data_IF_513031807225
#
_entry.id   IF_513031807225
#
_cell.length_a   1.000
_cell.length_b   1.000
_cell.length_c   1.000
_cell.angle_alpha   90.00
_cell.angle_beta   90.00
_cell.angle_gamma   90.00
#
_symmetry.space_group_name_H-M   'P 1'
#
loop_
_entity.id
_entity.type
_entity.pdbx_description
1 polymer ?
#
# COMPACT_ATOMS: atom_id res chain seq x y z
N UNK A 1 -13.44 10.28 -8.73
CA UNK A 1 -12.52 9.47 -8.01
C UNK A 1 -11.67 10.04 -7.60
N UNK A 2 -11.08 10.61 -5.92
CA UNK A 2 -9.85 11.57 -6.06
C UNK A 2 -8.88 10.57 -5.91
N UNK A 3 -7.92 10.00 -7.15
CA UNK A 3 -6.75 9.20 -7.06
C UNK A 3 -5.54 9.60 -5.14
N UNK A 4 -5.76 10.52 -4.76
CA UNK A 4 -4.56 11.32 -4.15
C UNK A 4 -5.13 10.77 -2.92
N UNK A 5 -6.48 11.18 -2.70
CA UNK A 5 -7.63 10.49 -1.00
C UNK A 5 -7.21 9.02 -1.12
N UNK A 6 -7.52 8.32 -2.57
CA UNK A 6 -7.82 6.81 -2.02
C UNK A 6 -6.55 6.14 -2.17
N UNK A 7 -5.25 6.54 -2.60
CA UNK A 7 -4.35 6.22 -1.99
C UNK A 7 -3.50 6.29 -1.15
N UNK A 8 -4.06 7.66 0.26
CA UNK A 8 -4.13 7.81 1.30
C UNK A 8 -4.72 6.75 2.17
N UNK A 9 -5.87 6.80 1.74
CA UNK A 9 -7.11 5.70 2.12
C UNK A 9 -6.43 4.13 2.44
N UNK A 10 -5.96 3.69 1.35
CA UNK A 10 -5.45 2.52 1.08
C UNK A 10 -3.98 2.47 1.56
N UNK A 11 -3.20 2.98 2.01
CA UNK A 11 -1.64 3.38 2.22
C UNK A 11 -2.10 3.26 4.14
N UNK A 12 -3.02 4.09 4.78
CA UNK A 12 -3.52 3.56 6.26
C UNK A 12 -3.87 2.30 6.30
N UNK A 13 -4.80 1.47 5.57
CA UNK A 13 -5.77 0.41 5.90
C UNK A 13 -4.13 -0.52 5.70
N UNK A 14 -3.25 -0.49 4.78
CA UNK A 14 -2.30 -1.35 4.75
C UNK A 14 -1.11 -0.85 5.89
N UNK A 15 -1.16 0.23 6.03
CA UNK A 15 -0.11 0.19 7.59
C UNK A 15 -0.97 -0.49 8.71
N UNK A 16 -2.14 -0.29 9.17
CA UNK A 16 -3.37 -1.02 9.95
C UNK A 16 -2.83 -2.46 9.87
N UNK A 17 -3.03 -3.00 8.38
CA UNK A 17 -2.85 -4.71 8.28
C UNK A 17 -1.42 -5.25 9.41
N UNK A 18 -0.29 -4.37 8.71
CA UNK A 18 1.44 -4.32 8.54
C UNK A 18 1.15 -4.66 10.11
N UNK A 19 0.87 -3.79 10.94
CA UNK A 19 0.99 -3.62 12.80
C UNK A 19 0.23 -4.82 12.97
N UNK A 20 -0.50 -5.36 12.25
CA UNK A 20 -1.89 -6.50 13.12
C UNK A 20 -0.77 -7.74 12.44
N UNK A 21 0.10 -8.17 11.80
CA UNK A 21 0.71 -9.12 11.11
C UNK A 21 -0.27 -9.79 10.13
N UNK A 22 -1.35 -9.17 9.56
CA UNK A 22 -1.90 -9.40 8.26
C UNK A 22 -1.42 -9.02 7.09
N UNK A 23 -0.52 -10.10 6.89
CA UNK A 23 0.31 -10.21 5.22
C UNK A 23 -0.69 -9.77 3.96
N UNK A 24 -1.89 -10.95 4.24
CA UNK A 24 -2.35 -11.07 2.73
C UNK A 24 -3.20 -9.63 2.69
N UNK A 25 -4.38 -9.15 3.34
CA UNK A 25 -4.76 -7.62 3.46
C UNK A 25 -3.47 -6.80 3.06
N UNK A 26 -2.49 -6.65 3.57
CA UNK A 26 -1.54 -5.91 3.37
C UNK A 26 -1.03 -5.80 2.29
N UNK A 27 -0.87 -6.43 1.62
CA UNK A 27 -0.66 -7.34 0.28
C UNK A 27 -1.25 -7.07 -1.27
N UNK A 28 -2.63 -6.55 -0.50
CA UNK A 28 -3.81 -6.35 -1.52
C UNK A 28 -4.29 -4.36 -1.33
N UNK A 29 -3.68 -4.29 -0.24
CA UNK A 29 -4.10 -2.74 -0.20
C UNK A 29 -2.45 -1.98 -1.03
N UNK A 30 -1.20 -2.55 -0.67
CA UNK A 30 -0.02 -2.36 -1.35
C UNK A 30 -0.32 -2.37 -2.83
N UNK A 31 -0.90 -3.30 -3.63
CA UNK A 31 -1.29 -3.22 -5.00
C UNK A 31 -2.53 -1.79 -5.49
N UNK A 32 -3.40 -1.58 -4.22
CA UNK A 32 -4.23 -0.40 -4.50
C UNK A 32 -3.83 0.57 -4.57
N UNK A 33 -2.68 0.71 -3.49
CA UNK A 33 -1.55 1.86 -3.42
C UNK A 33 -1.24 2.02 -4.20
N UNK A 34 -0.39 0.88 -5.30
CA UNK A 34 0.31 1.18 -6.37
C UNK A 34 -0.39 1.56 -7.10
N UNK A 35 -1.83 1.30 -7.28
CA UNK A 35 -2.76 1.74 -8.75
C UNK A 35 -2.85 3.44 -8.50
N UNK A 36 -3.29 3.72 -7.17
CA UNK A 36 -3.96 4.95 -7.41
C UNK A 36 -2.75 5.70 -7.10
N UNK A 37 -1.61 5.53 -6.45
CA UNK A 37 -0.42 6.65 -6.91
C UNK A 37 -0.09 6.91 -8.33
N UNK A 38 0.07 5.85 -8.76
CA UNK A 38 0.26 5.98 -10.65
C UNK A 38 -0.47 6.82 -11.33
N UNK A 39 -1.91 6.43 -10.58
CA UNK A 39 -3.45 7.29 -11.18
C UNK A 39 -3.25 8.47 -11.03
N UNK A 40 -2.58 8.97 -9.96
CA UNK A 40 -2.53 10.31 -9.39
C UNK A 40 -0.87 11.20 -9.95
N UNK A 41 -0.38 10.53 -10.76
CA UNK A 41 0.85 11.31 -11.44
C UNK A 41 2.07 10.68 -10.36
N UNK A 42 1.62 10.13 -8.96
CA UNK A 42 2.91 9.75 -8.43
C UNK A 42 3.76 8.28 -8.39
N UNK A 43 4.12 8.37 -9.92
CA UNK A 43 4.79 7.27 -10.01
C UNK A 43 6.18 6.54 -8.82
N UNK A 44 6.72 7.36 -8.20
CA UNK A 44 7.27 7.41 -7.34
C UNK A 44 7.00 6.04 -5.96
N UNK A 45 5.97 6.79 -5.55
CA UNK A 45 5.22 6.11 -4.53
C UNK A 45 4.24 4.76 -4.96
N UNK A 46 3.84 4.75 -6.09
CA UNK A 46 3.63 3.68 -7.00
C UNK A 46 5.04 2.76 -6.95
N UNK A 47 6.12 2.79 -7.15
CA UNK A 47 7.33 2.18 -7.63
C UNK A 47 7.60 1.49 -5.85
N UNK A 48 7.07 2.68 -4.77
CA UNK A 48 7.89 2.10 -3.39
C UNK A 48 6.93 1.06 -2.74
N UNK A 49 5.57 1.28 -3.47
CA UNK A 49 4.71 0.17 -3.15
C UNK A 49 4.91 -1.01 -3.87
N UNK A 50 5.63 -1.15 -5.23
CA UNK A 50 5.60 -2.36 -5.34
C UNK A 50 6.76 -2.82 -5.03
N UNK A 51 7.92 -2.24 -4.71
CA UNK A 51 9.18 -2.93 -3.84
C UNK A 51 8.30 -3.57 -2.52
N UNK A 52 7.76 -2.77 -1.71
CA UNK A 52 7.76 -3.34 -0.42
C UNK A 52 6.38 -4.88 -1.14
N UNK A 53 5.83 -4.85 -2.10
CA UNK A 53 4.89 -5.81 -2.43
C UNK A 53 5.91 -6.94 -2.43
N UNK A 54 6.95 -6.73 -3.63
CA UNK A 54 7.74 -7.64 -4.49
C UNK A 54 8.43 -8.40 -3.23
N UNK A 55 9.22 -7.71 -2.25
CA UNK A 55 10.06 -7.78 -0.85
C UNK A 55 8.87 -9.03 -0.22
N UNK A 56 7.93 -8.59 0.27
CA UNK A 56 6.82 -9.68 0.86
C UNK A 56 6.29 -11.08 -0.26
N UNK A 57 6.58 -10.71 -1.55
CA UNK A 57 5.91 -11.71 -2.71
C UNK A 57 6.47 -12.01 -3.47
N UNK A 58 7.86 -12.41 -3.84
CA UNK A 58 8.63 -12.44 -5.04
C UNK A 58 8.03 -13.13 -6.15
N UNK A 59 7.18 -13.63 -6.37
CA UNK A 59 6.47 -14.05 -7.09
C UNK A 59 5.58 -13.35 -7.62
N UNK A 60 4.88 -11.97 -7.05
CA UNK A 60 4.01 -11.20 -7.22
C UNK A 60 4.01 -10.92 -9.18
N UNK A 61 2.84 -11.13 -9.48
CA UNK A 61 2.91 -9.97 -11.09
C UNK A 61 3.85 -8.50 -11.52
N UNK A 62 3.84 -8.24 -10.63
CA UNK A 62 4.27 -6.26 -9.97
C UNK A 62 5.92 -7.10 -9.92
N UNK A 63 6.51 -8.08 -10.12
CA UNK A 63 7.69 -8.29 -10.28
C UNK A 63 8.48 -8.47 -11.69
N UNK A 64 8.41 -7.28 -12.63
CA UNK A 64 7.92 -7.05 -13.66
C UNK A 64 9.03 -6.39 -14.48
N UNK A 65 10.07 -6.55 -15.21
CA UNK A 65 11.40 -5.32 -15.90
C UNK A 65 10.65 -4.47 -16.40
N UNK A 66 9.24 -4.06 -16.53
CA UNK A 66 8.88 -2.89 -17.34
C UNK A 66 8.59 -2.00 -16.09
N UNK A 67 8.43 -0.21 -16.41
CA UNK A 67 7.74 0.83 -15.73
C UNK A 67 6.47 0.25 -14.84
N UNK A 68 6.43 0.96 -13.47
CA UNK A 68 5.37 0.83 -12.94
C UNK A 68 4.10 1.15 -13.85
N UNK A 69 4.31 2.50 -14.40
CA UNK A 69 2.99 2.36 -15.57
C UNK A 69 2.58 1.30 -16.32
N UNK A 70 3.51 0.77 -17.19
CA UNK A 70 3.18 -0.24 -17.99
C UNK A 70 3.11 -1.59 -17.08
N UNK A 71 3.63 -1.88 -16.28
CA UNK A 71 3.39 -3.24 -15.14
C UNK A 71 2.05 -3.22 -14.53
N UNK A 72 1.53 -2.10 -14.55
CA UNK A 72 0.19 -2.37 -14.16
C UNK A 72 -0.93 -2.45 -15.38
N UNK A 73 -0.66 -2.28 -16.45
CA UNK A 73 -1.20 -2.86 -18.21
C UNK A 73 -1.19 -4.17 -18.23
N UNK A 74 -0.31 -5.36 -17.19
CA UNK A 74 -0.06 -6.53 -18.02
C UNK A 74 -1.33 -7.55 -17.40
N UNK A 75 -1.72 -8.14 -18.16
CA UNK A 75 -3.64 -9.22 -18.29
C UNK A 75 -3.30 -9.60 -16.45
N UNK A 76 -2.00 -10.20 -16.08
CA UNK A 76 -1.98 -10.90 -14.96
C UNK A 76 -1.94 -9.93 -13.45
N UNK A 77 -1.89 -8.60 -13.87
CA UNK A 77 -2.13 -7.80 -12.85
C UNK A 77 -3.07 -6.97 -13.14
N UNK A 78 -4.00 -6.96 -14.04
CA UNK A 78 -4.83 -6.42 -14.30
C UNK A 78 -6.41 -7.72 -13.70
N UNK A 79 -5.91 -8.86 -13.66
CA UNK A 79 -6.66 -9.91 -13.14
C UNK A 79 -7.09 -9.82 -11.67
N UNK A 80 -6.13 -9.58 -11.08
CA UNK A 80 -5.35 -9.05 -9.47
C UNK A 80 -6.49 -7.51 -9.19
N UNK A 81 -6.17 -6.78 -9.76
CA UNK A 81 -7.07 -5.13 -9.77
C UNK A 81 -8.52 -5.81 -9.79
N UNK A 82 -9.32 -6.84 -10.78
CA UNK A 82 -10.46 -6.52 -11.31
C UNK A 82 -10.89 -7.88 -9.86
N UNK A 83 -10.43 -8.40 -9.26
CA UNK A 83 -10.68 -9.22 -8.20
C UNK A 83 -10.78 -8.44 -6.99
N UNK A 84 -10.07 -7.41 -6.56
CA UNK A 84 -9.12 -6.64 -5.33
C UNK A 84 -10.66 -5.90 -5.59
N UNK A 85 -10.77 -4.83 -6.64
CA UNK A 85 -11.28 -3.92 -6.16
C UNK A 85 -13.04 -3.94 -6.24
N UNK A 86 -13.69 -5.37 -6.38
CA UNK A 86 -14.50 -6.34 -5.92
C UNK A 86 -14.26 -6.03 -4.54
N UNK A 87 -13.64 -6.90 -3.73
CA UNK A 87 -13.69 -6.76 -2.23
C UNK A 87 -13.33 -5.46 -1.37
N UNK A 88 -12.81 -4.49 -2.12
CA UNK A 88 -12.20 -3.38 -0.99
C UNK A 88 -12.17 -2.19 -2.04
N UNK A 89 -13.36 -1.94 -2.67
CA UNK A 89 -13.41 -0.34 -3.74
C UNK A 89 -13.23 0.70 -2.88
N UNK A 90 -13.00 2.07 -3.26
CA UNK A 90 -12.82 2.88 -2.91
C UNK A 90 -13.64 3.44 -1.34
N UNK A 91 -14.91 3.28 -1.94
CA UNK A 91 -16.02 3.33 -0.95
C UNK A 91 -15.81 2.75 0.32
N UNK A 92 -15.10 1.68 0.29
CA UNK A 92 -15.07 0.78 1.32
C UNK A 92 -13.98 1.10 1.69
N UNK A 93 -13.24 1.62 1.05
CA UNK A 93 -11.28 1.74 1.75
C UNK A 93 -12.00 3.04 2.70
N UNK A 94 -12.62 3.84 2.41
CA UNK A 94 -13.05 4.75 3.19
C UNK A 94 -13.93 4.69 4.25
N UNK A 95 -14.85 3.78 3.91
CA UNK A 95 -15.34 3.50 5.05
C UNK A 95 -14.81 3.07 6.42
N UNK A 96 -13.76 2.04 6.12
CA UNK A 96 -12.91 1.23 6.68
C UNK A 96 -11.90 1.74 7.08
N UNK A 97 -11.22 3.50 7.34
CA UNK A 97 -10.73 3.52 7.69
C UNK A 97 -11.55 4.78 8.86
N UNK A 98 -12.85 5.03 8.49
CA UNK A 98 -13.54 5.75 9.39
C UNK A 98 -14.30 5.04 10.40
N UNK A 99 -14.06 3.25 9.94
CA UNK A 99 -14.23 2.47 11.46
C UNK A 99 -12.91 2.64 12.12
N UNK A 100 -11.61 2.63 11.76
CA UNK A 100 -10.62 1.82 12.82
C UNK A 100 -9.85 3.01 13.23
N UNK A 101 -9.61 3.17 14.38
CA UNK A 101 -9.28 3.88 15.42
C UNK A 101 -7.96 4.58 14.74
N UNK A 102 -6.95 3.25 14.85
CA UNK A 102 -5.45 3.11 14.19
C UNK A 102 -5.54 3.82 12.93
N UNK A 103 -6.07 4.02 11.79
CA UNK A 103 -6.08 4.50 10.76
C UNK A 103 -6.51 6.19 10.96
N UNK A 104 -7.46 6.51 11.56
CA UNK A 104 -8.16 7.32 11.90
C UNK A 104 -6.69 8.42 12.54
N UNK A 105 -6.12 7.76 13.25
CA UNK A 105 -4.91 8.38 13.96
C UNK A 105 -3.70 8.70 12.96
N UNK A 106 -3.49 8.49 11.55
CA UNK A 106 -2.62 9.05 10.59
C UNK A 106 -3.74 9.94 9.65
N UNK A 107 -3.76 10.99 10.21
CA UNK A 107 -4.05 12.35 9.72
C UNK A 107 -2.87 13.01 8.74
N UNK A 108 -3.01 13.63 7.53
CA UNK A 108 -2.08 13.80 6.88
C UNK A 108 -1.59 15.45 7.39
N UNK A 109 -0.96 15.73 8.35
CA UNK A 109 0.00 17.28 8.85
C UNK A 109 0.09 18.18 7.47
N UNK A 110 0.45 17.05 6.47
CA UNK A 110 1.05 18.14 5.15
C UNK A 110 0.10 17.51 4.28
N UNK A 111 0.69 17.76 2.86
CA UNK A 111 -0.14 17.32 1.66
C UNK A 111 -0.28 15.81 1.86
N UNK A 112 -0.79 15.32 0.81
CA UNK A 112 -0.95 14.31 1.05
C UNK A 112 -0.33 13.18 0.28
N UNK A 113 0.36 13.61 -0.70
CA UNK A 113 1.94 13.31 -1.21
C UNK A 113 2.43 13.15 0.14
N UNK A 114 3.36 14.07 0.72
CA UNK A 114 4.42 13.92 1.75
C UNK A 114 4.10 13.15 2.85
N UNK A 115 2.70 13.17 3.41
CA UNK A 115 1.76 11.94 4.29
C UNK A 115 2.09 10.41 3.71
N UNK A 116 1.52 10.29 2.16
CA UNK A 116 2.41 9.47 2.02
C UNK A 116 3.42 8.56 2.03
N UNK A 117 4.21 9.32 1.87
CA UNK A 117 6.13 9.20 2.01
C UNK A 117 6.08 8.84 3.29
N UNK A 118 6.06 9.75 3.86
CA UNK A 118 6.36 9.72 5.36
C UNK A 118 6.24 8.09 6.14
N UNK A 119 4.44 8.11 6.04
CA UNK A 119 3.90 6.83 5.82
C UNK A 119 4.68 5.44 5.27
N UNK A 120 5.33 5.13 4.60
CA UNK A 120 5.89 4.46 3.76
C UNK A 120 7.52 4.57 4.11
N UNK A 121 7.83 5.35 4.57
CA UNK A 121 9.24 5.38 5.44
C UNK A 121 8.90 4.29 6.40
N UNK A 122 8.22 4.64 7.41
CA UNK A 122 7.63 3.89 8.92
C UNK A 122 7.24 2.56 8.37
N UNK A 123 6.94 2.51 7.30
CA UNK A 123 6.41 0.76 7.01
C UNK A 123 7.87 -0.34 6.16
N UNK A 124 8.53 0.82 5.43
CA UNK A 124 9.60 0.43 5.47
C UNK A 124 11.09 -0.11 6.49
N UNK A 125 10.84 1.01 7.21
CA UNK A 125 12.00 0.67 8.86
C UNK A 125 11.09 -0.21 9.62
N UNK A 126 10.19 -0.83 9.93
CA UNK A 126 9.28 -1.65 10.64
C UNK A 126 9.29 -3.19 9.89
N UNK A 127 9.64 -3.04 8.67
CA UNK A 127 9.98 -4.56 8.08
C UNK A 127 11.95 -4.69 8.24
N UNK A 128 12.15 -3.69 8.27
CA UNK A 128 13.86 -3.80 9.00
C UNK A 128 13.83 -4.06 10.36
N UNK A 129 13.20 -3.40 11.18
CA UNK A 129 13.70 -3.83 12.58
C UNK A 129 13.02 -4.58 13.62
N UNK A 130 12.55 -5.68 12.47
CA UNK A 130 12.11 -7.32 12.75
C UNK A 130 12.94 -8.45 13.01
N UNK A 131 14.39 -7.69 13.00
CA UNK A 131 15.47 -8.71 13.81
C UNK A 131 16.42 -8.11 14.34
N UNK A 132 15.84 -7.61 15.86
CA UNK A 132 17.08 -7.45 16.84
C UNK A 132 15.84 -7.29 17.68
N UNK A 133 16.02 -8.68 18.47
CA UNK A 133 15.70 -8.94 20.42
C UNK A 133 16.69 -9.95 20.36
N UNK A 134 17.99 -9.89 20.48
CA UNK A 134 18.75 -10.93 21.20
C UNK A 134 19.31 -9.65 22.78
N UNK A 135 18.57 -9.88 23.26
CA UNK A 135 19.13 -9.86 24.92
C UNK A 135 18.01 -10.55 26.12
N UNK A 136 18.58 -11.34 26.76
CA UNK A 136 18.46 -11.55 27.97
C UNK A 136 17.43 -12.07 28.78
N UNK A 137 17.37 -13.57 28.66
CA UNK A 137 17.79 -13.86 30.04
C UNK A 137 17.87 -16.03 29.91
#
# INVERSE_FOLDING_TARGET
MNHEQACWNYLKLASVADQKGQWLPRNRLLLMVSITAARAGWLDLADKARQLLIASNPRHPLNSPLPIANSLNQESVQSLIDRYSRQVNYERAEHLVLQSHDAQNLSPETSEYQACLELFHRLSTNTTGSSFSAEDA
#
